data_IF_609907344734
#
_entry.id   IF_609907344734
#
_cell.length_a   1.000
_cell.length_b   1.000
_cell.length_c   1.000
_cell.angle_alpha   90.00
_cell.angle_beta   90.00
_cell.angle_gamma   90.00
#
_symmetry.space_group_name_H-M   'P 1'
#
loop_
_entity.id
_entity.type
_entity.pdbx_description
1 polymer ?
#
# COMPACT_ATOMS: atom_id res chain seq x y z
N UNK A 1 38.39 5.00 19.38
CA UNK A 1 36.97 4.09 19.12
C UNK A 1 35.79 5.10 18.91
N UNK A 2 35.26 5.75 19.58
CA UNK A 2 34.32 7.16 19.26
C UNK A 2 34.50 7.96 18.16
N UNK A 3 35.81 8.34 18.01
CA UNK A 3 35.48 9.27 17.15
C UNK A 3 36.14 8.96 15.50
N UNK A 4 36.40 7.50 15.24
CA UNK A 4 36.50 6.40 13.95
C UNK A 4 35.53 6.40 13.83
N UNK A 5 34.11 5.67 14.68
CA UNK A 5 32.99 5.56 14.16
C UNK A 5 32.32 6.58 13.76
N UNK A 6 32.29 7.76 14.37
CA UNK A 6 31.88 9.00 14.07
C UNK A 6 31.87 9.93 12.42
N UNK A 7 32.90 9.46 12.44
CA UNK A 7 33.85 9.57 10.81
C UNK A 7 33.25 8.94 9.80
N UNK A 8 33.39 7.19 10.03
CA UNK A 8 32.72 6.19 9.48
C UNK A 8 31.51 6.21 8.88
N UNK A 9 30.68 7.26 9.68
CA UNK A 9 28.92 7.40 9.28
C UNK A 9 28.76 8.75 9.03
N UNK A 10 29.19 9.62 9.36
CA UNK A 10 29.73 10.64 8.68
C UNK A 10 29.50 10.62 7.06
N UNK A 11 30.81 10.07 6.56
CA UNK A 11 31.33 10.01 5.00
C UNK A 11 29.69 8.41 4.19
N UNK A 12 28.82 8.02 5.04
CA UNK A 12 27.31 7.18 5.15
C UNK A 12 26.48 7.91 4.87
N UNK A 13 26.62 8.97 5.70
CA UNK A 13 25.40 9.66 5.64
C UNK A 13 25.53 10.81 4.74
N UNK A 14 27.09 11.38 3.75
CA UNK A 14 27.12 11.97 3.00
C UNK A 14 26.98 11.17 1.22
N UNK A 15 27.60 9.77 1.26
CA UNK A 15 27.05 9.23 0.41
C UNK A 15 25.71 8.45 0.00
N UNK A 16 24.64 8.79 1.37
CA UNK A 16 22.79 8.72 1.20
C UNK A 16 22.75 9.98 0.63
N UNK A 17 23.31 10.86 1.31
CA UNK A 17 22.90 12.80 0.93
C UNK A 17 23.19 12.44 -1.10
N UNK A 18 24.19 12.34 -1.29
CA UNK A 18 24.63 12.27 -2.60
C UNK A 18 23.81 11.23 -3.76
N UNK A 19 24.02 10.34 -3.32
CA UNK A 19 22.90 9.52 -3.72
C UNK A 19 20.99 9.99 -3.64
N UNK A 20 20.38 10.00 -2.77
CA UNK A 20 19.25 10.68 -3.07
C UNK A 20 19.43 12.54 -3.78
N UNK A 21 20.23 13.35 -3.94
CA UNK A 21 20.20 14.18 -4.98
C UNK A 21 20.41 13.83 -6.24
N UNK A 22 20.77 12.71 -6.53
CA UNK A 22 21.81 11.91 -7.72
C UNK A 22 20.06 11.29 -8.60
N UNK A 23 18.89 10.54 -7.86
CA UNK A 23 18.21 10.06 -7.93
C UNK A 23 17.03 10.81 -8.92
N UNK A 24 17.29 10.20 -10.16
CA UNK A 24 15.87 10.84 -11.28
C UNK A 24 14.20 10.69 -9.88
N UNK A 25 14.26 10.30 -9.64
CA UNK A 25 13.20 9.96 -8.69
C UNK A 25 12.45 11.63 -8.35
N UNK A 26 13.36 12.41 -7.53
CA UNK A 26 13.25 13.50 -7.15
C UNK A 26 12.66 14.36 -8.29
N UNK A 27 13.24 14.33 -10.25
CA UNK A 27 12.61 15.23 -10.81
C UNK A 27 11.39 14.34 -11.55
N UNK A 28 10.93 13.11 -11.00
CA UNK A 28 9.86 12.29 -11.38
C UNK A 28 8.85 12.71 -10.42
N UNK A 29 8.97 13.25 -9.17
CA UNK A 29 8.04 13.13 -8.06
C UNK A 29 8.03 14.31 -7.29
N UNK A 30 7.60 16.01 -7.83
CA UNK A 30 7.42 16.95 -7.52
C UNK A 30 6.29 16.52 -6.05
N UNK A 31 5.45 16.02 -6.65
CA UNK A 31 4.43 16.04 -5.29
C UNK A 31 5.13 15.92 -4.12
N UNK A 32 5.69 14.76 -3.96
CA UNK A 32 6.62 14.04 -2.99
C UNK A 32 7.34 15.25 -2.05
N UNK A 33 7.76 15.76 -3.23
CA UNK A 33 8.97 16.72 -2.65
C UNK A 33 8.64 17.57 -2.21
N UNK A 34 7.38 18.23 -2.81
CA UNK A 34 6.84 19.53 -2.28
C UNK A 34 5.84 19.75 -1.32
N UNK A 35 5.98 18.42 -1.14
CA UNK A 35 5.04 17.86 0.21
C UNK A 35 5.03 17.49 1.21
N UNK A 36 6.95 16.82 1.57
CA UNK A 36 7.73 16.00 2.32
C UNK A 36 7.37 16.48 3.98
N UNK A 37 7.31 17.28 4.25
CA UNK A 37 6.96 17.86 6.18
C UNK A 37 5.48 17.34 5.99
N UNK A 38 4.35 17.82 5.29
CA UNK A 38 3.38 17.21 5.52
C UNK A 38 2.90 15.93 5.57
N UNK A 39 3.71 14.77 4.68
CA UNK A 39 3.87 13.71 4.50
C UNK A 39 4.11 12.73 5.33
N UNK A 40 6.04 13.70 6.21
CA UNK A 40 6.22 13.14 6.87
C UNK A 40 5.41 13.08 8.33
N UNK A 41 4.64 14.24 8.70
CA UNK A 41 4.13 14.38 9.56
C UNK A 41 2.39 13.30 10.15
N UNK A 42 1.87 13.11 8.00
CA UNK A 42 1.04 12.23 8.32
C UNK A 42 1.20 10.84 8.49
N UNK A 43 2.33 10.61 7.99
CA UNK A 43 3.06 9.21 8.20
C UNK A 43 2.91 8.98 9.19
N UNK A 44 3.44 9.62 10.36
CA UNK A 44 3.62 9.42 11.80
C UNK A 44 2.81 9.69 12.45
N UNK A 45 1.70 10.15 12.18
CA UNK A 45 0.30 9.67 12.94
C UNK A 45 -0.18 8.80 12.25
N UNK A 46 -0.54 8.72 11.13
CA UNK A 46 -0.88 6.41 10.60
C UNK A 46 0.19 5.77 11.43
N UNK A 47 1.49 5.86 11.61
CA UNK A 47 2.23 4.90 11.98
C UNK A 47 1.71 4.98 13.98
N UNK A 48 1.50 5.58 14.48
CA UNK A 48 1.23 6.00 15.65
C UNK A 48 0.02 5.44 15.70
N UNK A 49 -1.18 6.19 14.83
CA UNK A 49 -2.31 5.35 14.80
C UNK A 49 -2.97 4.19 15.33
N UNK A 50 -1.49 3.16 14.23
CA UNK A 50 -2.02 1.63 13.90
C UNK A 50 -1.33 0.82 15.14
N UNK A 51 0.14 2.01 16.07
CA UNK A 51 0.66 0.82 16.59
C UNK A 51 0.77 0.08 18.05
N UNK A 52 -0.69 0.41 18.11
CA UNK A 52 -1.35 -0.30 19.10
C UNK A 52 -1.26 -1.64 19.22
N UNK A 53 -1.98 -2.17 17.69
CA UNK A 53 -2.63 -3.30 17.57
C UNK A 53 -1.29 -3.85 17.29
N UNK A 54 -0.14 -3.77 17.25
CA UNK A 54 1.05 -4.58 16.76
C UNK A 54 1.47 -5.45 17.44
N UNK A 55 0.96 -5.22 19.19
CA UNK A 55 0.92 -6.01 19.98
C UNK A 55 0.94 -7.56 19.99
N UNK A 56 1.76 -8.34 20.60
CA UNK A 56 1.34 -9.94 20.50
C UNK A 56 0.40 -10.44 20.81
N UNK A 57 -0.47 -9.56 21.73
CA UNK A 57 -2.32 -10.11 22.00
C UNK A 57 -2.63 -9.81 20.93
N UNK A 58 -2.69 -9.37 19.99
CA UNK A 58 -3.72 -8.98 18.44
C UNK A 58 -2.97 -9.96 17.32
N UNK A 59 -2.19 -11.05 17.65
CA UNK A 59 -1.73 -11.78 16.54
C UNK A 59 -2.74 -12.56 16.43
N UNK A 60 -2.79 -12.24 14.68
CA UNK A 60 -3.88 -12.53 14.14
C UNK A 60 -3.00 -14.23 13.29
N UNK A 61 -3.89 -15.55 13.55
CA UNK A 61 -4.04 -16.15 12.57
C UNK A 61 -4.75 -16.22 11.01
N UNK A 62 -3.42 -16.22 10.10
CA UNK A 62 -4.57 -15.89 8.55
C UNK A 62 -5.13 -17.35 8.12
N UNK A 63 -6.37 -17.42 8.88
CA UNK A 63 -7.34 -18.30 8.54
C UNK A 63 -8.46 -18.27 7.46
N UNK A 64 -8.53 -17.79 6.14
CA UNK A 64 -9.10 -17.17 5.46
C UNK A 64 -9.96 -18.24 4.93
N UNK A 65 -11.70 -18.37 5.32
CA UNK A 65 -12.68 -19.99 4.48
C UNK A 65 -12.19 -20.40 3.52
N UNK A 66 -11.84 -21.65 3.40
CA UNK A 66 -12.15 -22.56 2.36
C UNK A 66 -12.71 -22.33 1.06
N UNK A 67 -12.74 -21.85 0.12
CA UNK A 67 -13.63 -21.79 -0.95
C UNK A 67 -13.30 -22.26 -2.06
N UNK A 68 -13.92 -22.89 -3.07
CA UNK A 68 -13.43 -23.73 -4.57
C UNK A 68 -13.44 -22.35 -5.99
N UNK A 69 -12.68 -23.39 -6.74
CA UNK A 69 -11.81 -22.24 -7.50
C UNK A 69 -12.98 -21.17 -8.58
N UNK A 70 -14.37 -21.88 -8.43
CA UNK A 70 -15.78 -21.71 -8.98
C UNK A 70 -15.99 -20.40 -8.11
N UNK A 71 -16.48 -20.88 -7.16
CA UNK A 71 -16.95 -19.77 -5.77
C UNK A 71 -15.71 -18.34 -5.46
N UNK A 72 -14.52 -18.91 -5.88
CA UNK A 72 -13.04 -17.43 -6.03
C UNK A 72 -13.50 -16.39 -7.22
N UNK A 73 -13.99 -17.51 -8.33
CA UNK A 73 -13.99 -16.45 -10.04
C UNK A 73 -15.27 -15.81 -9.61
N UNK A 74 -16.57 -16.46 -9.54
CA UNK A 74 -17.97 -15.70 -9.26
C UNK A 74 -18.03 -14.79 -8.33
N UNK A 75 -17.19 -14.43 -7.20
CA UNK A 75 -16.99 -13.80 -6.35
C UNK A 75 -16.40 -12.52 -6.57
N UNK A 76 -15.27 -12.43 -7.46
CA UNK A 76 -14.59 -11.73 -8.02
C UNK A 76 -15.19 -10.74 -9.58
N UNK A 77 -15.86 -12.05 -10.12
CA UNK A 77 -16.56 -11.31 -11.26
C UNK A 77 -18.14 -10.57 -10.87
N UNK A 78 -19.08 -10.62 -9.85
CA UNK A 78 -19.63 -10.26 -9.44
C UNK A 78 -19.33 -8.93 -8.68
N UNK A 79 -18.13 -8.50 -8.10
CA UNK A 79 -17.54 -7.15 -7.91
C UNK A 79 -17.30 -6.69 -9.05
N UNK A 80 -16.93 -6.88 -9.82
CA UNK A 80 -16.27 -5.82 -10.95
C UNK A 80 -17.50 -5.64 -12.13
N UNK A 81 -18.60 -6.99 -12.00
CA UNK A 81 -20.42 -6.42 -12.76
C UNK A 81 -21.29 -5.40 -11.87
N UNK A 82 -21.13 -5.64 -10.58
CA UNK A 82 -21.95 -4.92 -9.55
C UNK A 82 -21.57 -3.23 -9.28
N UNK A 83 -20.30 -3.36 -9.70
CA UNK A 83 -19.48 -2.29 -9.44
C UNK A 83 -18.96 -1.30 -11.43
N UNK A 84 -19.76 -1.88 -12.14
CA UNK A 84 -19.68 -1.34 -13.20
C UNK A 84 -18.26 -1.23 -14.01
N UNK A 85 -17.55 -2.42 -13.97
CA UNK A 85 -16.28 -2.23 -14.03
C UNK A 85 -16.31 -3.28 -15.28
N UNK A 86 -15.58 -3.05 -16.71
CA UNK A 86 -15.66 -3.80 -17.57
C UNK A 86 -14.69 -5.23 -17.63
N UNK A 87 -14.86 -6.09 -16.84
CA UNK A 87 -14.26 -7.35 -16.37
C UNK A 87 -15.04 -8.43 -16.59
N UNK A 88 -14.50 -9.30 -17.69
CA UNK A 88 -14.72 -10.80 -17.77
C UNK A 88 -13.70 -11.83 -17.50
N UNK A 89 -13.96 -12.18 -16.42
CA UNK A 89 -12.74 -12.95 -15.58
C UNK A 89 -12.64 -14.30 -16.24
N UNK A 90 -13.90 -14.95 -16.92
CA UNK A 90 -13.62 -16.25 -17.48
C UNK A 90 -12.78 -16.05 -18.94
N UNK A 91 -13.30 -14.76 -20.03
CA UNK A 91 -12.70 -14.56 -20.98
C UNK A 91 -11.42 -14.35 -20.79
N UNK A 92 -10.66 -13.90 -19.47
CA UNK A 92 -9.52 -13.52 -19.17
C UNK A 92 -8.22 -14.89 -19.17
N UNK A 93 -9.40 -15.84 -18.47
CA UNK A 93 -8.57 -16.86 -18.03
C UNK A 93 -8.68 -17.69 -19.75
N UNK A 94 -9.03 -18.20 -20.46
CA UNK A 94 -9.45 -18.43 -21.59
C UNK A 94 -8.21 -17.80 -22.56
N UNK A 95 -8.48 -16.76 -22.60
CA UNK A 95 -7.28 -15.96 -23.24
C UNK A 95 -5.71 -15.41 -22.65
N UNK A 96 -5.91 -16.63 -21.99
CA UNK A 96 -4.57 -16.25 -21.31
C UNK A 96 -3.83 -14.87 -20.72
N UNK A 97 -4.58 -13.93 -20.43
CA UNK A 97 -4.53 -12.95 -19.55
C UNK A 97 -4.48 -12.76 -18.28
N UNK A 98 -5.30 -13.41 -17.65
CA UNK A 98 -5.47 -14.29 -16.05
C UNK A 98 -4.89 -15.60 -16.03
N UNK A 99 -3.99 -15.96 -15.64
CA UNK A 99 -3.14 -17.08 -15.22
C UNK A 99 -3.64 -17.66 -13.49
N UNK A 100 -4.42 -18.58 -13.85
CA UNK A 100 -4.68 -19.14 -12.35
C UNK A 100 -3.73 -20.04 -11.86
N UNK A 101 -2.15 -20.17 -10.93
CA UNK A 101 -1.30 -21.11 -10.50
C UNK A 101 -1.66 -22.19 -9.66
N UNK A 102 -2.03 -23.38 -9.37
CA UNK A 102 -2.23 -23.71 -8.00
C UNK A 102 -0.78 -23.91 -7.20
N UNK A 103 -0.74 -23.41 -5.98
CA UNK A 103 0.05 -23.21 -5.02
C UNK A 103 0.69 -24.97 -5.06
N UNK A 104 1.90 -24.92 -5.46
CA UNK A 104 2.86 -26.79 -6.11
C UNK A 104 3.68 -26.35 -4.64
N UNK A 105 4.06 -25.78 -4.08
CA UNK A 105 4.82 -25.54 -2.50
C UNK A 105 4.70 -24.21 -2.11
N UNK A 106 5.22 -24.79 -0.82
CA UNK A 106 5.47 -23.47 0.46
C UNK A 106 6.83 -22.63 -0.22
N UNK A 107 7.23 -23.17 -1.57
CA UNK A 107 8.88 -22.32 -1.09
C UNK A 107 8.87 -20.87 -1.15
N UNK A 108 8.80 -20.31 -0.21
CA UNK A 108 8.74 -19.41 -0.10
C UNK A 108 9.68 -18.31 -1.19
N UNK A 109 9.22 -17.43 -1.95
CA UNK A 109 9.91 -16.34 -2.57
C UNK A 109 9.74 -15.29 -2.01
N UNK A 110 10.05 -15.39 -0.92
CA UNK A 110 9.69 -13.83 0.47
C UNK A 110 10.81 -12.95 0.07
N UNK A 111 10.30 -11.78 -0.62
CA UNK A 111 10.43 -10.20 -0.04
C UNK A 111 9.87 -9.82 1.29
N UNK A 112 10.92 -10.20 2.22
CA UNK A 112 10.01 -9.68 3.40
C UNK A 112 9.40 -10.82 4.20
N UNK A 113 9.22 -11.89 3.78
CA UNK A 113 8.35 -13.09 4.06
C UNK A 113 7.25 -13.12 3.64
N UNK A 114 6.73 -12.63 2.78
CA UNK A 114 5.36 -12.50 2.35
C UNK A 114 5.41 -13.32 0.73
N UNK A 115 4.38 -13.83 0.64
CA UNK A 115 4.48 -14.67 -0.51
C UNK A 115 3.73 -13.96 -1.26
N UNK A 116 4.36 -13.71 -2.44
CA UNK A 116 3.84 -12.92 -3.85
C UNK A 116 2.94 -13.77 -4.58
N UNK A 117 1.60 -13.37 -3.88
CA UNK A 117 0.49 -13.85 -3.75
C UNK A 117 -0.28 -13.71 -5.79
N UNK A 118 -0.26 -12.20 -5.95
CA UNK A 118 -0.61 -12.28 -7.61
C UNK A 118 0.69 -11.50 -7.47
N UNK A 119 0.65 -11.08 -9.22
CA UNK A 119 1.35 -9.86 -9.95
C UNK A 119 0.96 -9.74 -11.13
N UNK A 120 1.02 -8.42 -11.71
CA UNK A 120 0.34 -7.89 -12.80
C UNK A 120 1.27 -7.52 -13.65
N UNK A 121 1.68 -7.52 -14.55
CA UNK A 121 2.95 -7.22 -15.45
C UNK A 121 2.94 -7.55 -17.09
N UNK A 122 4.39 -7.66 -17.99
CA UNK A 122 3.84 -7.86 -19.24
C UNK A 122 4.70 -8.95 -19.56
N UNK A 123 4.22 -9.83 -20.33
CA UNK A 123 4.54 -11.27 -21.29
C UNK A 123 6.01 -10.57 -22.05
N UNK A 124 6.62 -11.81 -22.41
CA UNK A 124 7.84 -11.48 -23.78
C UNK A 124 7.36 -10.65 -24.67
N UNK A 125 5.61 -10.65 -25.08
CA UNK A 125 5.11 -9.80 -26.41
C UNK A 125 4.74 -8.90 -26.36
N UNK A 126 5.11 -8.39 -24.58
CA UNK A 126 4.50 -6.81 -24.38
C UNK A 126 3.01 -7.06 -24.06
N UNK A 127 2.35 -8.07 -23.98
CA UNK A 127 0.91 -8.04 -23.54
C UNK A 127 0.86 -8.23 -21.86
N UNK A 128 0.14 -7.24 -21.38
CA UNK A 128 -0.62 -6.99 -19.91
C UNK A 128 -1.32 -8.38 -19.66
N UNK A 129 -0.62 -9.00 -18.99
CA UNK A 129 -1.07 -10.54 -17.92
C UNK A 129 -1.07 -10.48 -16.30
N UNK A 130 -1.65 -11.19 -15.83
CA UNK A 130 -2.10 -11.25 -14.36
C UNK A 130 -2.04 -12.39 -14.11
N UNK A 131 -0.70 -12.62 -13.21
CA UNK A 131 -0.75 -14.33 -12.78
C UNK A 131 -1.18 -13.99 -10.78
N UNK A 132 -1.64 -15.03 -10.54
CA UNK A 132 -2.17 -15.74 -9.27
C UNK A 132 -1.76 -17.01 -8.82
N UNK A 133 -1.31 -17.24 -7.74
CA UNK A 133 -0.98 -18.65 -7.12
C UNK A 133 -2.12 -18.65 -6.04
N UNK A 134 -3.37 -19.17 -6.38
CA UNK A 134 -4.18 -20.01 -5.77
C UNK A 134 -3.47 -20.65 -4.23
N UNK A 135 -4.32 -20.41 -3.12
CA UNK A 135 -4.72 -21.27 -1.48
C UNK A 135 -5.53 -21.78 -1.86
N UNK A 136 -6.76 -21.84 -2.66
CA UNK A 136 -7.90 -22.16 -2.20
C UNK A 136 -8.82 -21.78 -1.26
N UNK A 137 -8.45 -20.40 -0.60
CA UNK A 137 -9.70 -19.69 -0.19
C UNK A 137 -10.28 -18.28 -0.49
N UNK A 138 -10.96 -17.78 0.50
CA UNK A 138 -11.48 -16.27 -0.15
C UNK A 138 -10.67 -14.82 -0.36
N UNK A 139 -9.31 -15.00 -0.30
CA UNK A 139 -8.47 -14.38 -0.42
C UNK A 139 -7.87 -14.40 -1.64
N UNK A 140 -7.51 -15.19 -2.58
CA UNK A 140 -7.75 -15.63 -3.87
C UNK A 140 -8.76 -15.11 -4.28
N UNK A 141 -9.57 -14.40 -4.31
CA UNK A 141 -10.57 -14.17 -4.99
C UNK A 141 -10.78 -12.47 -4.55
N UNK A 142 -10.01 -11.44 -3.53
CA UNK A 142 -9.49 -10.74 -2.89
C UNK A 142 -8.25 -10.33 -3.80
N UNK A 143 -7.33 -11.16 -4.19
CA UNK A 143 -6.17 -10.65 -4.90
C UNK A 143 -5.99 -10.09 -6.61
N UNK A 144 -7.34 -11.56 -6.61
CA UNK A 144 -7.90 -11.31 -8.15
C UNK A 144 -8.67 -9.96 -8.42
N UNK A 145 -8.96 -9.45 -7.33
CA UNK A 145 -9.53 -8.09 -7.49
C UNK A 145 -8.85 -6.89 -7.72
N UNK A 146 -7.85 -7.06 -7.01
CA UNK A 146 -6.10 -5.93 -6.43
C UNK A 146 -5.65 -6.30 -7.98
N UNK A 147 -5.25 -7.78 -8.26
CA UNK A 147 -4.35 -7.43 -9.30
C UNK A 147 -5.04 -7.13 -11.05
N UNK A 148 -6.13 -7.21 -10.96
CA UNK A 148 -7.50 -7.01 -12.12
C UNK A 148 -7.19 -5.20 -12.24
N UNK A 149 -7.47 -5.11 -11.09
CA UNK A 149 -7.31 -3.79 -10.84
C UNK A 149 -5.70 -2.68 -11.35
N UNK A 150 -5.15 -3.57 -11.32
CA UNK A 150 -3.69 -2.98 -11.89
C UNK A 150 -3.36 -3.76 -13.15
N UNK A 151 -4.21 -4.04 -13.71
CA UNK A 151 -4.45 -4.71 -14.81
C UNK A 151 -4.79 -3.49 -15.91
N UNK A 152 -6.35 -3.02 -15.37
CA UNK A 152 -7.10 -2.09 -15.52
C UNK A 152 -6.08 -0.49 -16.12
N UNK A 153 -5.74 -0.30 -15.10
CA UNK A 153 -4.89 1.38 -14.64
C UNK A 153 -3.20 0.88 -14.92
N UNK A 154 -3.13 -0.30 -14.98
CA UNK A 154 -1.77 -0.11 -15.76
C UNK A 154 -1.20 0.30 -16.96
N UNK A 155 -0.03 1.54 -16.93
CA UNK A 155 0.22 2.46 -18.15
C UNK A 155 1.19 1.24 -19.09
N UNK A 156 0.66 1.76 -20.34
CA UNK A 156 1.15 1.06 -21.42
C UNK A 156 2.91 1.49 -21.47
N UNK A 157 2.46 2.34 -21.57
CA UNK A 157 4.48 3.08 -21.87
C UNK A 157 5.17 3.55 -20.71
N UNK A 158 5.05 4.40 -20.00
CA UNK A 158 5.59 5.05 -18.90
C UNK A 158 4.92 5.11 -17.40
N UNK A 159 5.85 4.92 -16.74
CA UNK A 159 5.18 4.67 -15.24
C UNK A 159 5.31 6.76 -15.05
N UNK A 160 4.58 7.59 -14.08
CA UNK A 160 4.72 8.73 -13.94
C UNK A 160 4.60 8.68 -12.46
N UNK A 161 4.32 10.12 -11.30
CA UNK A 161 4.33 10.28 -10.62
C UNK A 161 2.52 9.81 -10.16
N UNK A 162 1.88 10.15 -10.92
CA UNK A 162 0.33 10.09 -10.56
C UNK A 162 0.03 8.40 -10.97
N UNK A 163 0.64 7.73 -11.92
CA UNK A 163 0.62 6.23 -11.34
C UNK A 163 1.36 5.34 -10.58
N UNK A 164 2.33 5.84 -10.01
CA UNK A 164 2.88 5.25 -8.59
C UNK A 164 2.21 5.77 -7.99
N UNK A 165 2.14 6.89 -7.79
CA UNK A 165 1.00 6.83 -6.29
C UNK A 165 -0.50 6.51 -5.99
N UNK A 166 -1.42 6.63 -7.49
CA UNK A 166 -2.77 6.24 -7.45
C UNK A 166 -2.94 5.03 -7.76
N UNK A 167 -1.86 4.40 -8.51
CA UNK A 167 -2.17 2.80 -8.98
C UNK A 167 -2.28 1.67 -7.51
N UNK A 168 -1.65 1.59 -6.52
CA UNK A 168 -1.67 1.11 -5.05
C UNK A 168 -3.01 1.57 -4.40
N UNK A 169 -3.18 3.01 -4.65
CA UNK A 169 -4.72 3.62 -4.46
C UNK A 169 -5.93 3.07 -4.69
N UNK A 170 -5.94 2.78 -5.76
CA UNK A 170 -7.05 2.53 -6.44
C UNK A 170 -7.47 1.09 -6.45
N UNK A 171 -5.97 0.12 -6.51
CA UNK A 171 -6.30 -1.48 -6.67
C UNK A 171 -6.52 -2.07 -4.94
N UNK A 172 -5.85 -1.04 -4.01
CA UNK A 172 -6.33 -1.53 -2.19
C UNK A 172 -7.31 -0.46 -2.14
N UNK A 173 -8.16 0.31 -2.58
CA UNK A 173 -9.78 0.41 -2.69
C UNK A 173 -10.61 -0.02 -2.78
N UNK A 174 -10.38 -0.99 -4.33
CA UNK A 174 -11.08 -1.34 -4.91
C UNK A 174 -11.62 -3.08 -3.57
N UNK A 175 -10.31 -3.47 -3.24
CA UNK A 175 -9.97 -4.73 -2.56
C UNK A 175 -10.86 -4.51 -1.11
N UNK A 176 -10.59 -3.19 -0.74
CA UNK A 176 -11.30 -3.21 0.65
C UNK A 176 -12.56 -3.11 0.28
N UNK A 177 -12.89 -2.29 -0.66
CA UNK A 177 -14.16 -2.06 -1.05
C UNK A 177 -15.26 -3.49 -1.44
N UNK A 178 -14.41 -4.91 -1.96
CA UNK A 178 -14.92 -6.25 -2.02
C UNK A 178 -14.63 -6.77 -0.96
N UNK A 179 -13.82 -6.22 0.54
CA UNK A 179 -14.09 -6.88 1.33
C UNK A 179 -15.22 -6.54 2.42
N UNK A 180 -15.73 -5.27 1.95
CA UNK A 180 -16.98 -4.77 2.84
C UNK A 180 -18.14 -4.82 1.71
N UNK A 181 -18.06 -5.27 0.97
CA UNK A 181 -19.12 -6.06 -0.26
C UNK A 181 -19.40 -7.94 0.45
N UNK A 182 -18.36 -8.40 1.06
CA UNK A 182 -18.43 -9.44 1.38
C UNK A 182 -18.97 -9.74 2.79
N UNK A 183 -19.08 -8.55 3.52
CA UNK A 183 -19.74 -8.50 4.99
C UNK A 183 -21.47 -8.87 4.70
N UNK A 184 -21.54 -8.63 3.63
CA UNK A 184 -23.22 -8.66 3.59
C UNK A 184 -23.59 -10.12 3.40
N UNK A 185 -22.27 -10.99 2.83
CA UNK A 185 -22.61 -12.34 3.03
C UNK A 185 -22.04 -13.18 3.93
N UNK A 186 -21.74 -14.36 3.65
CA UNK A 186 -21.65 -15.80 4.99
C UNK A 186 -19.56 -15.26 5.80
N UNK A 187 -19.27 -14.13 4.38
CA UNK A 187 -17.54 -13.80 4.76
C UNK A 187 -17.07 -12.58 5.68
N UNK A 188 -18.29 -12.42 6.88
CA UNK A 188 -17.87 -11.02 7.46
C UNK A 188 -16.60 -11.10 8.69
N UNK A 189 -15.73 -12.79 8.72
CA UNK A 189 -15.04 -13.02 9.13
C UNK A 189 -13.75 -13.17 8.74
N UNK A 190 -13.78 -13.36 7.25
CA UNK A 190 -12.64 -12.88 6.47
C UNK A 190 -12.67 -11.39 6.06
N UNK A 191 -13.48 -10.65 6.26
CA UNK A 191 -13.12 -9.20 5.71
C UNK A 191 -12.60 -8.68 7.38
N UNK A 192 -13.63 -9.24 8.02
CA UNK A 192 -12.70 -8.66 9.44
C UNK A 192 -10.89 -8.89 9.47
N UNK A 193 -10.78 -10.63 8.68
CA UNK A 193 -9.29 -10.77 9.41
C UNK A 193 -8.24 -9.94 8.03
N UNK A 194 -8.92 -9.35 6.95
CA UNK A 194 -8.70 -8.82 5.88
C UNK A 194 -8.36 -7.69 6.49
N UNK A 195 -9.12 -6.78 6.83
CA UNK A 195 -9.29 -5.75 7.77
C UNK A 195 -7.87 -5.83 8.83
N UNK A 196 -7.61 -6.03 9.52
CA UNK A 196 -6.21 -6.69 10.48
C UNK A 196 -4.90 -7.14 9.80
N UNK A 197 -4.82 -7.15 8.58
CA UNK A 197 -4.15 -7.63 7.67
C UNK A 197 -3.43 -6.09 7.15
N UNK A 198 -4.25 -5.40 6.42
CA UNK A 198 -4.32 -4.53 6.14
C UNK A 198 -3.43 -3.17 6.90
N UNK A 199 -4.11 -3.31 8.34
CA UNK A 199 -3.93 -2.05 9.06
C UNK A 199 -2.22 -2.47 9.49
N UNK A 200 -1.76 -3.88 9.31
CA UNK A 200 -0.22 -3.92 10.12
C UNK A 200 0.51 -3.88 8.65
N UNK A 201 0.26 -3.99 7.39
CA UNK A 201 0.51 -3.75 6.24
C UNK A 201 1.06 -1.88 6.24
N UNK A 202 0.00 -1.37 6.54
CA UNK A 202 0.12 0.33 6.60
C UNK A 202 0.78 0.55 7.85
N UNK A 203 1.29 0.26 9.39
CA UNK A 203 2.03 0.64 9.82
C UNK A 203 3.15 0.28 9.61
N UNK A 204 3.65 -1.57 9.18
CA UNK A 204 4.66 -1.44 8.49
C UNK A 204 5.59 -0.52 7.53
N UNK A 205 4.69 -0.28 6.84
CA UNK A 205 5.45 0.60 5.79
C UNK A 205 5.70 2.91 6.17
N UNK A 206 4.63 2.36 7.13
CA UNK A 206 4.64 3.93 7.99
C UNK A 206 5.89 3.87 8.96
N UNK A 207 6.17 3.12 9.55
CA UNK A 207 7.53 2.79 10.13
C UNK A 207 8.75 2.58 9.31
N UNK A 208 8.43 2.33 8.31
CA UNK A 208 9.87 2.21 7.18
C UNK A 208 9.98 3.63 6.58
N UNK A 209 8.88 4.24 6.16
CA UNK A 209 9.05 5.63 5.50
C UNK A 209 9.14 6.67 6.04
N UNK A 210 8.76 6.37 7.85
CA UNK A 210 8.58 7.76 8.32
C UNK A 210 10.07 8.30 8.63
N UNK A 211 11.35 7.42 8.40
CA UNK A 211 12.28 7.74 8.93
C UNK A 211 13.27 8.63 7.19
N UNK A 212 12.78 7.83 6.17
CA UNK A 212 12.83 8.00 4.75
C UNK A 212 12.33 9.79 4.69
N UNK A 213 10.78 9.95 4.83
CA UNK A 213 10.46 11.33 4.66
C UNK A 213 10.89 12.39 5.98
N UNK A 214 11.45 11.66 6.85
CA UNK A 214 12.67 12.48 8.06
C UNK A 214 13.87 13.18 7.03
N UNK A 215 14.68 12.41 6.38
CA UNK A 215 15.59 12.43 5.75
C UNK A 215 15.52 13.21 4.82
N UNK A 216 14.40 13.12 3.73
CA UNK A 216 14.16 14.38 2.77
C UNK A 216 14.13 15.70 2.96
N UNK A 217 12.94 15.38 4.18
CA UNK A 217 12.82 17.24 4.66
C UNK A 217 13.87 17.72 5.61
N UNK A 218 14.87 16.92 6.18
CA UNK A 218 15.93 17.95 6.85
C UNK A 218 17.02 18.47 5.23
N UNK A 219 17.10 17.41 4.39
CA UNK A 219 17.51 17.87 3.60
C UNK A 219 17.15 18.83 2.38
N UNK A 220 15.75 19.15 2.34
CA UNK A 220 14.94 20.28 1.54
C UNK A 220 15.20 21.39 2.26
N UNK A 221 15.25 21.34 3.48
CA UNK A 221 15.22 22.83 4.24
C UNK A 221 16.81 23.06 4.75
N UNK A 222 17.85 22.29 5.07
CA UNK A 222 18.97 22.77 5.24
C UNK A 222 20.12 23.07 4.45
N UNK A 223 20.63 22.23 3.07
CA UNK A 223 21.08 21.98 2.10
C UNK A 223 22.00 21.35 2.90
N UNK A 224 22.34 21.78 4.00
CA UNK A 224 23.31 20.34 4.61
C UNK A 224 22.85 19.93 5.88
N UNK A 225 22.80 18.55 6.36
CA UNK A 225 22.43 18.16 7.64
C UNK A 225 23.56 18.82 8.77
N UNK A 226 23.52 19.72 9.42
CA UNK A 226 23.90 19.86 10.62
C UNK A 226 23.93 18.70 11.53
N UNK A 227 25.77 18.88 12.20
CA UNK A 227 26.38 18.13 13.34
C UNK A 227 25.22 17.50 14.06
N UNK A 228 24.24 18.43 14.88
CA UNK A 228 23.50 18.61 15.63
C UNK A 228 22.16 17.76 15.19
N UNK A 229 21.99 18.00 13.99
CA UNK A 229 20.60 17.21 13.46
C UNK A 229 20.92 16.12 13.01
N UNK A 230 22.47 15.57 12.84
CA UNK A 230 23.06 14.17 12.64
C UNK A 230 23.15 13.02 13.77
N UNK A 231 23.53 14.18 14.60
CA UNK A 231 23.82 13.22 15.95
C UNK A 231 22.48 12.81 16.77
N UNK A 232 21.50 14.05 16.33
CA UNK A 232 19.42 13.67 16.78
C UNK A 232 19.16 12.79 15.90
N UNK A 233 19.43 12.30 14.37
CA UNK A 233 19.21 11.01 13.72
C UNK A 233 19.84 9.84 14.22
N UNK A 234 21.33 9.88 14.77
CA UNK A 234 22.41 8.98 14.44
C UNK A 234 21.95 8.49 16.57
N UNK A 235 21.76 9.09 17.12
CA UNK A 235 21.34 8.57 18.51
C UNK A 235 19.59 7.83 18.39
N UNK A 236 19.08 7.70 17.15
CA UNK A 236 17.73 7.23 16.92
C UNK A 236 18.42 5.68 16.48
N UNK A 237 18.38 4.42 17.21
CA UNK A 237 18.72 2.92 17.31
C UNK A 237 18.01 2.57 15.68
N UNK A 238 16.80 2.99 15.84
CA UNK A 238 16.03 2.59 14.85
C UNK A 238 16.42 3.12 13.64
N UNK A 239 16.58 4.28 13.47
CA UNK A 239 17.36 4.86 12.23
C UNK A 239 18.26 3.85 11.72
N UNK A 240 19.14 3.63 12.17
CA UNK A 240 20.72 2.90 11.84
C UNK A 240 19.76 1.74 11.20
N UNK A 241 19.35 0.61 12.10
CA UNK A 241 18.28 -0.40 11.55
C UNK A 241 17.69 0.02 10.56
N UNK A 242 16.91 0.40 10.06
CA UNK A 242 16.27 0.85 9.51
C UNK A 242 17.07 1.38 7.74
N UNK A 243 17.98 2.45 7.75
CA UNK A 243 19.09 2.47 6.80
C UNK A 243 19.66 1.33 6.43
N UNK A 244 20.30 0.16 7.54
CA UNK A 244 20.81 -0.72 7.13
C UNK A 244 19.86 -1.52 6.47
N UNK A 245 18.76 -1.92 6.85
CA UNK A 245 18.19 -2.86 6.12
C UNK A 245 17.20 -1.99 4.30
N UNK A 246 17.81 -0.86 4.28
CA UNK A 246 17.68 -0.11 3.30
C UNK A 246 18.57 -0.36 1.98
N UNK A 247 19.93 -0.23 2.83
CA UNK A 247 21.13 -0.45 1.79
C UNK A 247 21.52 -2.13 1.17
N UNK A 248 21.02 -2.97 2.34
CA UNK A 248 20.46 -4.40 1.61
C UNK A 248 20.03 -4.22 0.74
N UNK A 249 18.30 -3.56 0.46
CA UNK A 249 17.35 -3.59 0.12
C UNK A 249 17.45 -2.81 -1.39
N UNK A 250 17.91 -1.32 -1.92
CA UNK A 250 18.50 -0.60 -2.77
C UNK A 250 19.69 -1.59 -3.18
N UNK A 251 20.32 -1.81 -2.82
CA UNK A 251 21.15 -2.43 -3.35
C UNK A 251 21.37 -4.08 -4.49
N UNK A 252 19.87 -4.66 -3.84
CA UNK A 252 19.28 -5.59 -4.47
C UNK A 252 18.35 -5.07 -5.64
N UNK A 253 17.35 -4.01 -5.36
CA UNK A 253 16.33 -3.84 -6.58
C UNK A 253 15.93 -2.45 -6.76
N UNK A 254 17.05 -1.59 -6.63
CA UNK A 254 16.92 -0.02 -7.44
C UNK A 254 15.53 0.40 -7.01
N UNK A 255 15.09 0.76 -5.76
CA UNK A 255 13.81 1.76 -5.80
C UNK A 255 13.60 1.84 -4.23
N UNK A 256 14.23 2.79 -2.90
CA UNK A 256 14.11 2.99 -2.02
C UNK A 256 12.49 3.69 -1.81
N UNK A 257 12.39 4.15 -3.02
CA UNK A 257 11.00 4.83 -2.94
C UNK A 257 9.51 4.22 -3.19
N UNK A 258 9.43 2.66 -3.77
CA UNK A 258 8.71 2.06 -3.93
C UNK A 258 8.04 2.06 -2.88
N UNK A 259 8.21 1.90 -1.43
CA UNK A 259 7.28 1.96 -0.09
C UNK A 259 6.61 3.61 -0.07
N UNK A 260 6.84 4.62 -0.37
CA UNK A 260 6.45 5.86 -0.74
C UNK A 260 4.91 6.01 -1.03
N UNK A 261 5.12 4.67 -2.22
CA UNK A 261 3.64 4.67 -3.56
C UNK A 261 2.52 4.21 -2.51
N UNK A 262 3.20 3.16 -1.16
CA UNK A 262 2.18 2.57 -0.25
C UNK A 262 1.70 3.33 0.73
N UNK A 263 2.97 3.92 0.90
CA UNK A 263 2.52 4.50 2.39
C UNK A 263 1.68 6.32 1.64
N UNK A 264 1.21 6.47 0.36
CA UNK A 264 0.17 7.30 0.01
C UNK A 264 -0.62 6.46 -0.48
N UNK A 265 -0.76 5.65 -1.49
CA UNK A 265 -1.73 4.56 -2.05
C UNK A 265 -2.65 4.08 -0.71
N UNK A 266 -2.22 2.97 0.37
CA UNK A 266 -2.70 2.74 1.21
C UNK A 266 -3.89 3.25 2.21
N UNK A 267 -3.22 4.65 3.08
CA UNK A 267 -4.40 5.68 3.36
C UNK A 267 -5.19 6.01 2.60
N UNK A 268 -4.93 5.85 1.11
CA UNK A 268 -5.45 6.86 0.38
C UNK A 268 -6.48 5.49 -0.37
N UNK A 269 -6.44 4.39 -0.21
CA UNK A 269 -7.40 3.70 -0.46
C UNK A 269 -8.42 3.55 0.74
N UNK A 270 -7.88 3.34 2.24
CA UNK A 270 -9.06 3.90 2.93
C UNK A 270 -9.97 4.94 3.08
N UNK A 271 -9.21 5.83 2.47
CA UNK A 271 -10.40 6.93 2.37
C UNK A 271 -11.60 6.57 1.47
N UNK A 272 -11.10 6.04 0.16
CA UNK A 272 -11.91 5.70 -1.20
C UNK A 272 -12.78 4.74 -0.16
N UNK A 273 -12.67 3.74 0.74
CA UNK A 273 -13.16 2.57 1.29
C UNK A 273 -14.60 3.59 2.55
N UNK A 274 -13.88 4.81 3.16
CA UNK A 274 -14.70 5.37 4.13
C UNK A 274 -15.93 6.18 3.24
N UNK A 275 -15.37 7.11 2.28
CA UNK A 275 -16.36 7.28 0.87
C UNK A 275 -17.26 6.23 0.43
N UNK A 276 -16.98 5.47 0.25
CA UNK A 276 -17.83 4.23 -0.13
C UNK A 276 -18.71 4.04 0.80
N UNK A 277 -18.61 3.59 2.22
CA UNK A 277 -19.08 3.73 3.27
C UNK A 277 -20.52 4.63 3.51
N UNK A 278 -20.33 5.47 3.14
CA UNK A 278 -20.79 6.88 3.30
C UNK A 278 -22.14 6.24 2.31
N UNK A 279 -21.56 6.42 1.14
CA UNK A 279 -22.63 6.03 -0.06
C UNK A 279 -21.65 5.40 -1.05
N UNK A 280 -22.58 4.39 -1.65
CA UNK A 280 -22.26 3.43 -2.71
C UNK A 280 -21.65 4.05 -3.74
N UNK A 281 -22.55 4.86 -4.20
CA UNK A 281 -22.07 5.63 -5.27
C UNK A 281 -20.58 6.24 -5.47
N UNK A 282 -20.47 6.11 -4.51
CA UNK A 282 -18.96 6.71 -4.12
C UNK A 282 -17.66 5.69 -4.70
N UNK A 283 -18.22 4.51 -4.92
CA UNK A 283 -17.05 3.76 -6.06
C UNK A 283 -16.52 4.53 -7.65
N UNK A 284 -17.82 5.79 -7.70
CA UNK A 284 -17.51 6.56 -8.79
C UNK A 284 -15.85 7.02 -8.85
N UNK A 285 -15.31 7.23 -7.77
CA UNK A 285 -14.00 7.54 -7.23
C UNK A 285 -13.34 6.87 -8.13
N UNK A 286 -13.08 5.65 -7.56
CA UNK A 286 -12.08 4.51 -7.99
C UNK A 286 -12.24 4.46 -9.77
N UNK A 287 -13.20 4.78 -10.43
CA UNK A 287 -14.04 5.16 -12.10
C UNK A 287 -12.93 6.22 -12.21
N UNK A 288 -13.56 6.84 -11.59
CA UNK A 288 -12.23 8.56 -12.23
C UNK A 288 -10.86 8.55 -11.78
N UNK A 289 -10.51 7.74 -10.88
CA UNK A 289 -8.64 7.66 -10.84
C UNK A 289 -8.52 6.54 -11.83
N UNK A 290 -9.48 5.67 -12.49
CA UNK A 290 -8.88 4.59 -12.98
C UNK A 290 -8.94 5.14 -14.79
N UNK A 291 -9.42 5.69 -15.17
CA UNK A 291 -9.71 6.75 -16.17
C UNK A 291 -8.85 7.55 -16.58
N UNK A 292 -8.45 8.57 -15.84
CA UNK A 292 -7.82 9.52 -15.67
C UNK A 292 -6.23 9.10 -15.29
N UNK A 293 -6.23 8.24 -14.95
CA UNK A 293 -4.53 8.36 -13.63
C UNK A 293 -3.51 8.32 -15.11
N UNK A 294 -3.72 8.13 -16.02
CA UNK A 294 -2.57 8.02 -17.75
C UNK A 294 -2.53 9.50 -17.72
N UNK A 295 -3.67 10.22 -17.82
CA UNK A 295 -3.82 11.35 -18.88
C UNK A 295 -4.09 12.75 -18.56
N UNK A 296 -3.88 12.96 -16.88
CA UNK A 296 -4.13 14.00 -15.72
C UNK A 296 -2.82 13.82 -14.69
N UNK A 297 -2.61 15.06 -14.21
CA UNK A 297 -1.81 14.96 -13.07
C UNK A 297 -2.34 14.59 -12.05
N UNK A 298 -1.64 14.18 -10.98
CA UNK A 298 -1.92 14.13 -9.73
C UNK A 298 -2.92 15.04 -9.11
N UNK A 299 -2.63 16.35 -9.29
CA UNK A 299 -3.56 17.52 -8.50
C UNK A 299 -5.29 17.33 -9.12
N UNK A 300 -4.99 17.25 -10.23
CA UNK A 300 -6.64 16.97 -10.82
C UNK A 300 -7.18 15.44 -10.64
N UNK A 301 -6.28 14.57 -10.58
CA UNK A 301 -6.88 13.15 -10.39
C UNK A 301 -7.21 13.17 -8.59
N UNK A 302 -6.54 14.39 -7.41
CA UNK A 302 -7.43 13.95 -6.36
C UNK A 302 -8.16 15.56 -6.28
N UNK A 303 -8.34 16.15 -7.33
CA UNK A 303 -9.60 17.10 -7.20
C UNK A 303 -10.74 16.72 -7.19
N UNK A 304 -10.60 15.02 -8.78
CA UNK A 304 -11.84 14.48 -9.14
C UNK A 304 -12.41 14.03 -7.71
N UNK A 305 -11.69 13.48 -6.82
CA UNK A 305 -12.11 12.42 -5.41
C UNK A 305 -12.40 13.45 -4.19
N UNK A 306 -12.71 14.84 -4.83
CA UNK A 306 -12.54 16.36 -3.58
C UNK A 306 -11.60 16.51 -2.76
N UNK A 307 -10.01 16.31 -3.07
CA UNK A 307 -9.27 16.81 -2.69
C UNK A 307 -8.19 17.59 -3.59
N UNK A 308 -8.25 18.76 -3.05
CA UNK A 308 -8.28 20.31 -3.33
C UNK A 308 -6.66 20.97 -3.33
N UNK A 309 -6.26 20.29 -1.97
CA UNK A 309 -4.65 21.22 -1.38
C UNK A 309 -4.40 19.42 -0.20
N UNK A 310 -3.19 20.09 0.06
CA UNK A 310 -1.90 19.23 0.85
C UNK A 310 -2.71 18.99 2.21
N UNK A 311 -3.50 20.43 2.78
CA UNK A 311 -4.30 20.62 3.44
C UNK A 311 -5.70 19.49 3.55
N UNK A 312 -6.51 19.37 2.25
CA UNK A 312 -7.45 18.74 2.37
C UNK A 312 -7.16 17.79 2.48
N UNK A 313 -5.87 17.14 1.55
CA UNK A 313 -5.46 15.13 1.61
C UNK A 313 -5.38 15.32 2.83
N UNK A 314 -4.67 16.01 3.71
CA UNK A 314 -4.12 15.83 5.25
C UNK A 314 -5.58 15.21 6.46
N UNK A 315 -6.38 15.95 6.43
CA UNK A 315 -7.32 16.19 6.92
C UNK A 315 -8.37 14.95 6.76
N UNK A 316 -8.83 14.54 5.37
CA UNK A 316 -9.18 13.44 4.69
C UNK A 316 -8.69 12.07 4.96
N UNK A 317 -7.77 12.50 5.28
CA UNK A 317 -6.68 10.72 5.06
C UNK A 317 -6.86 10.70 7.01
N UNK A 318 -7.04 12.03 7.32
CA UNK A 318 -6.45 11.59 9.11
C UNK A 318 -7.72 10.94 9.33
N UNK A 319 -9.37 11.74 8.99
CA UNK A 319 -10.60 11.12 9.61
C UNK A 319 -10.38 9.91 9.03
N UNK A 320 -10.40 9.21 7.77
CA UNK A 320 -10.76 8.11 7.15
C UNK A 320 -10.09 7.22 8.13
N UNK A 321 -8.67 6.94 8.29
CA UNK A 321 -8.02 6.59 9.02
C UNK A 321 -8.42 6.24 10.86
N UNK A 322 -9.14 8.01 11.21
CA UNK A 322 -9.93 7.59 13.01
C UNK A 322 -11.37 6.72 12.20
N UNK A 323 -11.71 7.03 11.11
CA UNK A 323 -12.72 5.86 11.07
C UNK A 323 -12.47 4.33 10.85
N UNK A 324 -11.69 3.98 10.22
CA UNK A 324 -11.18 3.07 9.98
C UNK A 324 -10.58 2.20 11.16
N UNK A 325 -9.56 2.65 12.45
CA UNK A 325 -9.45 2.18 13.69
C UNK A 325 -10.92 1.96 14.52
N UNK A 326 -11.63 2.80 14.37
CA UNK A 326 -13.00 2.55 15.28
C UNK A 326 -13.31 0.99 14.58
N UNK A 327 -13.66 0.94 13.36
CA UNK A 327 -14.06 -0.35 12.94
C UNK A 327 -13.27 -1.39 13.72
N UNK A 328 -11.65 -1.30 13.50
CA UNK A 328 -10.77 -2.29 14.04
C UNK A 328 -10.98 -2.00 15.44
N UNK A 329 -11.15 -1.37 16.50
CA UNK A 329 -11.27 -1.41 17.96
C UNK A 329 -12.61 -2.15 18.00
N UNK A 330 -14.35 -2.17 17.29
CA UNK A 330 -15.18 -3.23 16.93
C UNK A 330 -14.89 -4.47 17.21
N UNK A 331 -13.61 -4.63 16.18
CA UNK A 331 -13.17 -6.43 15.70
C UNK A 331 -12.42 -6.78 16.59
N UNK A 332 -11.32 -5.70 17.43
CA UNK A 332 -10.36 -6.76 18.32
C UNK A 332 -11.24 -6.43 19.79
N UNK A 333 -12.16 -5.81 19.81
CA UNK A 333 -13.12 -5.93 21.09
C UNK A 333 -13.84 -7.31 21.13
N UNK A 334 -14.25 -7.69 19.95
CA UNK A 334 -14.78 -9.23 20.12
C UNK A 334 -14.14 -10.18 20.09
N UNK A 335 -12.52 -10.37 20.16
CA UNK A 335 -11.88 -11.44 20.54
C UNK A 335 -11.43 -11.58 21.73
N UNK A 336 -11.24 -10.30 22.54
CA UNK A 336 -11.25 -9.97 23.78
C UNK A 336 -12.59 -10.54 24.92
N UNK A 337 -13.59 -10.91 24.17
CA UNK A 337 -14.59 -11.79 24.80
C UNK A 337 -14.60 -13.03 25.54
N UNK A 338 -13.95 -13.69 26.35
CA UNK A 338 -13.47 -15.00 26.52
C UNK A 338 -14.54 -16.24 26.27
N UNK A 339 -14.69 -16.40 24.83
CA UNK A 339 -15.87 -17.89 24.84
C UNK A 339 -15.84 -18.38 26.25
N UNK A 340 -17.41 -18.49 26.66
CA UNK A 340 -17.33 -19.21 27.97
C UNK A 340 -17.66 -20.56 27.67
N UNK A 341 -16.50 -21.39 28.05
CA UNK A 341 -16.72 -22.84 27.89
C UNK A 341 -17.70 -23.21 28.38
#
# INVERSE_FOLDING_TARGET
MKHEVNIMEKEKLEQYKNWMCNLSFFNDHSFIIDNIENLWQLTNYIGFSFSKYIDDKYKVELDYSSINLDETINLAQDFFLNHNFNVNIKQMIEDKILILNKKVNKETNSYYGTKQDGISDYDENHNKIVTINLEETIYDSIIIVHELMHYLNQPLDKRSEVSDLLTEAISYGAELIFCEDLKSKKYNQDQELHFKCLEKITYSYAYNIYYIYKIIYLYKLKGDITEEKYNELYNDDQYLNTMQKYEEYVGRRGSIFRDTWYMIGLPLAIYLLEEYRKNSDNIKYIHLLNENINNKSLEECLNMIGINSIDVFKEKIQNSVESFKKSLDDIYLKVDIPRKK
#
